data_IF_590272456152
#
_entry.id   IF_590272456152
#
_cell.length_a   1.000
_cell.length_b   1.000
_cell.length_c   1.000
_cell.angle_alpha   90.00
_cell.angle_beta   90.00
_cell.angle_gamma   90.00
#
_symmetry.space_group_name_H-M   'P 1'
#
loop_
_entity.id
_entity.type
_entity.pdbx_description
1 polymer ?
#
# COMPACT_ATOMS: atom_id res chain seq x y z
N UNK A 1 23.81 13.63 19.17
CA UNK A 1 23.83 12.08 19.56
C UNK A 1 22.68 12.14 20.63
N UNK A 2 21.39 11.23 20.96
CA UNK A 2 20.68 11.37 21.79
C UNK A 2 20.47 10.46 22.76
N UNK A 3 20.92 10.09 23.87
CA UNK A 3 21.39 9.01 24.88
C UNK A 3 19.83 8.54 24.77
N UNK A 4 19.67 7.45 24.16
CA UNK A 4 18.62 6.85 24.58
C UNK A 4 18.10 5.81 25.78
N UNK A 5 17.52 6.60 26.29
CA UNK A 5 17.47 5.50 28.11
C UNK A 5 17.48 4.45 27.41
N UNK A 6 18.31 3.28 27.84
CA UNK A 6 17.91 2.08 27.67
C UNK A 6 17.05 1.22 28.21
N UNK A 7 16.57 1.82 28.97
CA UNK A 7 14.81 1.03 29.30
C UNK A 7 14.00 1.42 28.89
N UNK A 8 13.94 2.16 27.34
CA UNK A 8 13.10 2.48 26.83
C UNK A 8 12.80 1.11 25.71
N UNK A 9 11.25 0.71 26.09
CA UNK A 9 11.08 -0.68 24.97
C UNK A 9 10.70 0.19 23.66
N UNK A 10 10.69 0.13 22.85
CA UNK A 10 10.54 0.77 21.90
C UNK A 10 8.99 -0.08 20.90
N UNK A 11 9.20 -1.37 21.16
CA UNK A 11 8.07 -1.79 20.79
C UNK A 11 6.60 -2.19 21.81
N UNK A 12 6.54 -1.02 22.83
CA UNK A 12 5.45 -0.43 23.59
C UNK A 12 5.07 1.11 23.80
N UNK A 13 6.06 1.58 23.12
CA UNK A 13 5.87 3.21 23.02
C UNK A 13 6.66 3.53 21.54
N UNK A 14 6.23 2.70 20.76
CA UNK A 14 6.49 2.86 19.30
C UNK A 14 5.83 4.33 18.51
N UNK A 15 5.04 4.87 19.18
CA UNK A 15 3.87 6.53 18.73
C UNK A 15 4.67 7.33 19.09
N UNK A 16 5.01 7.39 19.92
CA UNK A 16 6.25 8.26 20.85
C UNK A 16 7.45 8.55 20.04
N UNK A 17 7.76 6.86 19.46
CA UNK A 17 9.50 7.14 18.98
C UNK A 17 9.34 7.78 17.48
N UNK A 18 7.74 7.54 16.55
CA UNK A 18 7.41 8.05 15.35
C UNK A 18 7.17 9.93 15.64
N UNK A 19 6.54 9.95 16.90
CA UNK A 19 6.51 11.61 16.82
C UNK A 19 7.76 12.69 17.20
N UNK A 20 8.54 11.69 17.89
CA UNK A 20 10.11 12.25 18.44
C UNK A 20 10.77 13.84 17.50
N UNK A 21 10.84 13.21 16.47
CA UNK A 21 11.50 13.78 15.07
C UNK A 21 10.40 13.67 13.67
N UNK A 22 8.95 14.28 14.12
CA UNK A 22 8.20 14.37 13.06
C UNK A 22 7.93 14.78 11.78
N UNK A 23 8.87 16.27 12.78
CA UNK A 23 9.48 17.40 11.34
C UNK A 23 10.38 16.63 10.75
N UNK A 24 11.29 16.69 10.99
CA UNK A 24 12.39 15.74 10.19
C UNK A 24 12.52 14.81 9.52
N UNK A 25 11.35 14.26 10.07
CA UNK A 25 10.50 12.89 8.70
C UNK A 25 9.71 13.50 7.81
N UNK A 26 9.02 14.24 7.85
CA UNK A 26 8.45 14.67 6.83
C UNK A 26 9.36 15.41 5.92
N UNK A 27 9.91 16.54 6.33
CA UNK A 27 10.97 17.15 5.21
C UNK A 27 11.95 15.95 4.51
N UNK A 28 12.69 14.90 5.41
CA UNK A 28 13.44 13.85 4.77
C UNK A 28 12.49 13.19 3.26
N UNK A 29 11.68 12.94 3.80
CA UNK A 29 10.07 12.46 3.32
C UNK A 29 10.04 13.05 2.00
N UNK A 30 9.39 14.71 2.02
CA UNK A 30 9.33 15.54 1.26
C UNK A 30 10.84 15.76 -0.02
N UNK A 31 11.81 16.03 0.85
CA UNK A 31 13.08 15.97 -0.13
C UNK A 31 12.82 14.68 -1.23
N UNK A 32 12.98 13.47 -0.50
CA UNK A 32 12.98 12.35 -1.10
C UNK A 32 11.88 11.92 -2.07
N UNK A 33 10.85 12.64 -2.14
CA UNK A 33 9.77 12.18 -2.82
C UNK A 33 9.81 13.22 -4.41
N UNK A 34 10.10 14.49 -3.76
CA UNK A 34 10.09 15.96 -4.43
C UNK A 34 10.40 15.27 -5.97
N UNK A 35 11.51 14.98 -6.47
CA UNK A 35 12.27 15.14 -7.39
C UNK A 35 11.05 14.10 -8.61
N UNK A 36 10.48 13.17 -8.06
CA UNK A 36 9.27 12.17 -8.78
C UNK A 36 8.32 12.47 -7.90
N UNK A 37 7.83 14.04 -7.88
CA UNK A 37 6.53 13.79 -7.65
C UNK A 37 5.70 13.85 -8.58
N UNK A 38 5.95 14.17 -10.38
CA UNK A 38 5.34 13.79 -10.97
C UNK A 38 5.14 12.41 -11.68
N UNK A 39 5.40 11.51 -10.88
CA UNK A 39 5.46 9.79 -11.50
C UNK A 39 3.57 9.31 -10.84
N UNK A 40 3.49 10.24 -9.54
CA UNK A 40 1.87 10.00 -9.06
C UNK A 40 1.40 11.49 -8.62
N UNK A 41 -0.08 10.74 -8.84
CA UNK A 41 -1.34 11.70 -8.48
C UNK A 41 -1.80 11.59 -6.98
N UNK A 42 -1.25 11.05 -5.94
CA UNK A 42 -1.82 10.56 -5.20
C UNK A 42 -1.21 10.28 -3.99
N UNK A 43 -0.86 10.00 -2.63
CA UNK A 43 -0.53 9.20 -1.64
C UNK A 43 -1.61 8.39 -0.77
N UNK A 44 -1.41 7.49 -0.53
CA UNK A 44 -2.32 6.59 0.12
C UNK A 44 -1.51 5.94 1.16
N UNK A 45 -2.13 5.96 2.55
CA UNK A 45 -1.90 5.63 3.66
C UNK A 45 -2.60 4.55 4.03
N UNK A 46 -2.49 3.57 5.42
CA UNK A 46 -2.75 2.98 6.26
C UNK A 46 -2.70 2.93 7.51
N UNK A 47 -3.92 2.91 8.45
CA UNK A 47 -3.43 2.55 9.90
C UNK A 47 -2.17 4.05 10.47
N UNK A 48 -2.07 4.12 11.77
CA UNK A 48 -1.51 5.24 12.34
C UNK A 48 -0.30 5.94 11.95
N UNK A 49 0.55 5.05 11.64
CA UNK A 49 2.15 5.34 11.09
C UNK A 49 1.71 6.01 10.04
N UNK A 50 0.86 5.78 8.79
CA UNK A 50 0.85 6.45 7.63
C UNK A 50 0.51 7.80 7.65
N UNK A 51 -0.56 7.65 8.70
CA UNK A 51 -1.80 8.83 8.56
C UNK A 51 -0.83 9.87 9.66
N UNK A 52 0.52 9.78 10.43
CA UNK A 52 1.05 10.51 11.49
C UNK A 52 1.58 11.03 9.92
N UNK A 53 2.66 10.56 9.04
CA UNK A 53 3.48 11.77 8.25
C UNK A 53 2.91 11.86 6.93
N UNK A 54 2.26 10.67 6.48
CA UNK A 54 1.84 10.59 4.71
C UNK A 54 0.75 12.28 4.82
N UNK A 55 -0.47 12.17 5.09
CA UNK A 55 -0.94 13.41 4.78
C UNK A 55 -0.37 14.82 5.31
N UNK A 56 0.60 15.20 5.76
CA UNK A 56 1.75 16.01 6.25
C UNK A 56 2.83 15.94 4.98
N UNK A 57 3.59 15.33 4.14
CA UNK A 57 3.93 15.13 3.36
C UNK A 57 2.95 15.60 2.01
N UNK A 58 1.93 14.87 1.70
CA UNK A 58 1.25 15.18 0.62
C UNK A 58 0.39 16.79 1.11
N UNK A 59 0.08 17.28 1.68
CA UNK A 59 -0.11 18.94 1.85
C UNK A 59 1.48 19.60 1.82
N UNK A 60 2.48 18.98 1.67
CA UNK A 60 3.99 20.07 1.37
C UNK A 60 4.06 19.63 0.27
N UNK A 61 3.33 18.77 -0.75
CA UNK A 61 4.14 18.24 -2.23
C UNK A 61 2.83 18.79 -3.02
N UNK A 62 1.98 19.28 -2.48
CA UNK A 62 0.60 19.52 -2.75
C UNK A 62 -0.18 18.45 -3.88
N UNK A 63 0.11 17.34 -2.97
CA UNK A 63 -0.76 16.11 -3.47
C UNK A 63 -2.02 15.62 -2.51
N UNK A 64 -3.16 15.44 -3.47
CA UNK A 64 -4.17 14.49 -2.18
C UNK A 64 -4.35 13.33 -1.62
N UNK A 65 -4.44 13.08 -0.93
CA UNK A 65 -4.42 11.73 0.01
C UNK A 65 -5.31 11.39 0.06
N UNK A 66 -5.31 10.02 -0.02
CA UNK A 66 -6.46 8.87 0.86
C UNK A 66 -5.91 7.76 2.09
N UNK A 67 -7.03 7.70 3.21
CA UNK A 67 -6.58 6.30 3.87
C UNK A 67 -7.32 5.29 3.51
N UNK A 68 -6.75 4.62 3.49
CA UNK A 68 -7.27 2.71 3.55
C UNK A 68 -7.87 2.13 4.68
N UNK A 69 -9.09 2.29 5.75
CA UNK A 69 -8.85 1.71 6.89
C UNK A 69 -9.43 0.33 7.38
N UNK A 70 -9.03 -0.01 8.21
CA UNK A 70 -9.12 -1.50 9.23
C UNK A 70 -10.39 -2.06 9.00
N UNK A 71 -10.65 -3.08 8.65
CA UNK A 71 -11.72 -3.59 8.76
C UNK A 71 -12.16 -3.44 10.47
N UNK A 72 -13.41 -3.45 10.67
CA UNK A 72 -13.79 -2.82 11.42
C UNK A 72 -13.92 -1.28 12.55
N UNK A 73 -13.32 -0.79 11.95
CA UNK A 73 -13.08 0.92 11.65
C UNK A 73 -14.54 1.66 11.49
N UNK A 74 -14.47 2.47 12.64
CA UNK A 74 -16.07 3.19 12.20
C UNK A 74 -15.58 4.47 10.97
N UNK A 75 -16.39 4.73 10.26
CA UNK A 75 -16.54 5.75 9.33
C UNK A 75 -17.46 6.41 9.83
N UNK A 76 -17.23 7.95 8.89
CA UNK A 76 -18.35 8.97 8.95
C UNK A 76 -18.71 8.71 7.23
N UNK A 77 -18.12 8.74 6.07
CA UNK A 77 -18.17 8.04 5.09
C UNK A 77 -18.92 7.21 4.25
N UNK A 78 -19.94 7.74 3.37
CA UNK A 78 -20.41 6.74 2.64
C UNK A 78 -19.42 5.21 1.93
N UNK A 79 -18.03 5.68 2.35
CA UNK A 79 -16.76 4.92 1.60
C UNK A 79 -16.42 4.13 2.87
N UNK A 80 -16.98 2.89 3.74
CA UNK A 80 -16.39 2.42 4.32
C UNK A 80 -14.99 1.38 4.23
N UNK A 81 -13.67 1.74 3.18
CA UNK A 81 -12.93 1.48 3.24
C UNK A 81 -12.10 2.28 2.73
N UNK A 82 -12.24 3.46 2.19
CA UNK A 82 -11.29 4.32 1.37
C UNK A 82 -11.99 5.72 2.07
N UNK A 83 -11.15 6.45 2.80
CA UNK A 83 -11.37 7.78 2.70
C UNK A 83 -10.90 8.62 2.60
N UNK A 84 -10.90 10.02 1.98
CA UNK A 84 -10.42 11.31 1.69
C UNK A 84 -10.62 11.36 -0.58
N UNK A 85 -9.63 11.58 -0.95
CA UNK A 85 -9.39 11.74 -2.39
C UNK A 85 -9.76 10.69 -2.89
N UNK A 86 -10.90 10.56 -4.18
CA UNK A 86 -10.64 9.47 -5.20
C UNK A 86 -10.18 9.35 -6.57
N UNK A 87 -10.09 10.74 -6.68
CA UNK A 87 -10.30 11.12 -8.44
C UNK A 87 -8.64 11.54 -8.71
N UNK A 88 -7.83 10.19 -8.56
CA UNK A 88 -6.49 10.22 -9.26
C UNK A 88 -6.18 8.51 -10.19
N UNK A 89 -5.54 8.59 -11.24
CA UNK A 89 -4.82 7.87 -11.99
C UNK A 89 -4.36 6.88 -11.63
N UNK A 90 -2.30 7.65 -10.37
CA UNK A 90 -1.69 6.80 -9.96
C UNK A 90 -1.24 7.69 -8.53
N UNK A 91 -0.84 6.62 -7.85
CA UNK A 91 -0.85 6.60 -6.21
C UNK A 91 0.50 6.25 -5.87
N UNK A 92 0.81 6.16 -4.64
CA UNK A 92 2.46 5.90 -4.00
C UNK A 92 1.90 5.81 -2.86
N UNK A 93 2.04 4.58 -1.67
CA UNK A 93 1.72 4.55 -0.37
C UNK A 93 2.87 4.74 0.49
N UNK A 94 2.84 5.73 1.33
CA UNK A 94 3.87 6.07 2.15
C UNK A 94 3.32 5.68 3.80
N UNK A 95 4.78 4.47 4.11
CA UNK A 95 4.02 4.06 5.77
C UNK A 95 5.22 3.83 6.17
N UNK A 96 5.38 3.41 7.23
CA UNK A 96 6.82 3.54 8.17
C UNK A 96 8.24 2.31 7.73
N UNK A 97 7.37 1.31 7.43
CA UNK A 97 8.29 0.25 7.36
C UNK A 97 7.28 -0.88 6.55
N UNK A 98 7.97 -2.01 6.05
CA UNK A 98 7.38 -3.23 5.42
C UNK A 98 7.78 -4.37 6.07
N UNK A 99 6.81 -5.40 6.73
CA UNK A 99 7.87 -6.36 7.10
C UNK A 99 7.38 -7.59 6.09
N UNK A 100 6.35 -7.93 6.09
CA UNK A 100 5.75 -9.16 4.92
C UNK A 100 4.70 -8.45 3.90
N UNK A 101 4.81 -7.17 3.73
CA UNK A 101 3.93 -6.43 2.23
C UNK A 101 2.45 -6.59 2.43
N UNK A 102 2.31 -7.37 3.66
CA UNK A 102 0.53 -7.44 3.69
C UNK A 102 -0.19 -6.06 3.60
N UNK A 103 0.47 -5.43 4.21
CA UNK A 103 -0.23 -3.63 3.98
C UNK A 103 -0.27 -3.20 2.96
N UNK A 104 0.84 -3.64 2.07
CA UNK A 104 0.70 -2.87 0.69
C UNK A 104 0.14 -2.93 -0.15
N UNK A 105 -0.49 -5.02 -0.49
CA UNK A 105 -0.72 -5.86 -1.06
C UNK A 105 -2.63 -5.46 -0.58
N UNK A 106 -2.68 -5.54 0.72
CA UNK A 106 -4.14 -5.27 1.05
C UNK A 106 -4.48 -3.71 0.42
N UNK A 107 -3.78 -2.50 0.41
CA UNK A 107 -4.40 -1.17 0.03
C UNK A 107 -4.29 -1.32 -1.29
N UNK A 108 -3.57 -1.77 -2.09
CA UNK A 108 -3.83 -2.15 -3.51
C UNK A 108 -5.12 -3.38 -4.13
N UNK A 109 -5.55 -3.96 -3.16
CA UNK A 109 -6.40 -4.56 -3.11
C UNK A 109 -8.10 -3.89 -2.95
N UNK A 110 -8.26 -2.94 -2.00
CA UNK A 110 -9.02 -2.35 -1.08
C UNK A 110 -9.20 -1.08 -2.45
N UNK A 111 -8.20 -0.32 -2.64
CA UNK A 111 -8.37 0.81 -3.65
C UNK A 111 -9.23 -0.34 -4.96
N UNK A 112 -8.69 -0.90 -5.51
CA UNK A 112 -9.39 -1.77 -6.68
C UNK A 112 -10.27 -2.02 -6.55
N UNK A 113 -10.54 -2.84 -5.74
CA UNK A 113 -12.32 -3.14 -5.42
C UNK A 113 -12.85 -2.03 -4.99
N UNK A 114 -12.54 -1.03 -4.17
CA UNK A 114 -13.50 0.35 -4.35
C UNK A 114 -13.64 1.22 -5.46
N UNK A 115 -12.48 1.23 -5.95
CA UNK A 115 -12.51 2.09 -7.63
C UNK A 115 -13.78 0.76 -8.11
N UNK A 116 -13.57 -0.64 -8.71
CA UNK A 116 -14.66 -1.20 -9.43
C UNK A 116 -15.82 -1.17 -9.07
N UNK A 117 -15.72 -1.57 -7.55
CA UNK A 117 -17.92 -1.15 -6.61
C UNK A 117 -18.18 0.14 -6.68
N UNK A 118 -17.72 1.51 -6.89
CA UNK A 118 -18.23 2.89 -7.29
C UNK A 118 -17.45 3.74 -8.49
N UNK A 119 -17.75 3.59 -9.79
CA UNK A 119 -17.27 3.84 -10.86
C UNK A 119 -17.20 5.36 -10.93
N UNK A 120 -18.63 5.86 -10.69
CA UNK A 120 -19.08 7.29 -10.22
C UNK A 120 -18.52 8.24 -9.78
N UNK A 121 -17.73 7.62 -8.35
CA UNK A 121 -16.42 8.21 -7.71
C UNK A 121 -15.39 8.36 -8.25
N UNK A 122 -15.20 6.96 -8.79
CA UNK A 122 -13.27 6.68 -9.72
C UNK A 122 -13.13 6.75 -11.01
N UNK A 123 -14.00 8.70 -11.24
CA UNK A 123 -14.40 8.62 -12.60
C UNK A 123 -12.62 8.35 -13.43
N UNK A 124 -12.15 8.29 -12.87
CA UNK A 124 -10.83 8.19 -13.96
C UNK A 124 -10.48 6.86 -13.76
N UNK A 125 -11.04 5.46 -13.44
CA UNK A 125 -10.76 4.80 -13.84
C UNK A 125 -9.95 4.18 -12.48
N UNK A 126 -9.88 2.26 -12.32
CA UNK A 126 -8.89 2.12 -11.10
C UNK A 126 -7.46 2.70 -11.53
N UNK A 127 -7.34 3.08 -10.36
CA UNK A 127 -6.05 3.99 -10.25
C UNK A 127 -4.76 2.96 -9.87
N UNK A 128 -3.56 3.24 -10.31
CA UNK A 128 -2.41 1.90 -10.50
C UNK A 128 -1.57 2.89 -9.08
N UNK A 129 -1.23 1.49 -8.56
CA UNK A 129 -0.06 1.48 -7.46
C UNK A 129 1.77 1.47 -7.96
N UNK A 130 2.21 2.62 -8.10
CA UNK A 130 3.20 3.24 -9.18
C UNK A 130 4.09 2.62 -8.07
N UNK A 131 4.58 3.16 -6.77
CA UNK A 131 5.46 2.74 -5.90
C UNK A 131 4.94 3.09 -4.11
N UNK A 132 6.13 2.93 -3.59
CA UNK A 132 5.99 3.19 -2.19
C UNK A 132 7.56 3.50 -1.30
N UNK A 133 6.95 4.41 -0.56
CA UNK A 133 8.10 5.18 0.33
C UNK A 133 8.41 5.02 1.97
N UNK A 134 8.87 4.07 2.14
CA UNK A 134 9.42 3.82 3.59
C UNK A 134 9.71 5.03 4.34
N UNK A 135 9.10 5.53 5.46
CA UNK A 135 10.16 7.00 5.71
C UNK A 135 11.17 6.60 7.05
N UNK A 136 11.11 5.11 7.39
CA UNK A 136 11.83 4.99 8.82
C UNK A 136 13.12 4.61 8.23
N UNK A 137 13.07 4.10 7.05
CA UNK A 137 14.33 3.48 6.18
C UNK A 137 15.00 4.69 5.03
N UNK A 138 14.30 5.83 5.01
CA UNK A 138 14.60 6.40 3.70
C UNK A 138 14.22 5.49 2.40
N UNK A 139 13.40 4.33 2.13
CA UNK A 139 13.24 3.64 1.13
C UNK A 139 12.42 3.50 0.30
N UNK A 140 12.47 4.26 -1.32
CA UNK A 140 11.68 4.52 -2.17
C UNK A 140 12.14 3.35 -2.94
N UNK A 141 10.58 2.72 -3.44
CA UNK A 141 10.75 1.81 -4.76
C UNK A 141 9.85 1.79 -5.58
N UNK A 142 9.93 2.06 -6.99
CA UNK A 142 8.86 2.41 -7.88
C UNK A 142 8.74 1.00 -8.13
N UNK A 143 7.39 0.87 -9.20
CA UNK A 143 7.01 0.03 -10.12
C UNK A 143 8.02 0.20 -11.45
N UNK A 144 8.77 -1.21 -11.64
CA UNK A 144 9.69 -1.82 -12.91
C UNK A 144 10.63 -1.37 -12.77
N UNK A 145 11.11 -0.56 -11.87
CA UNK A 145 12.56 -0.21 -11.41
C UNK A 145 13.77 -1.09 -11.72
N UNK A 146 13.36 -2.69 -11.83
CA UNK A 146 13.89 -3.86 -12.29
C UNK A 146 15.20 -4.01 -11.15
N UNK A 147 15.51 -3.16 -10.11
CA UNK A 147 16.62 -2.69 -9.20
C UNK A 147 16.31 -4.25 -8.60
N UNK A 148 17.24 -5.65 -8.63
CA UNK A 148 17.51 -6.83 -7.49
C UNK A 148 17.93 -6.33 -5.82
N UNK A 149 16.76 -5.69 -5.15
CA UNK A 149 16.79 -5.48 -3.75
C UNK A 149 16.95 -7.33 -3.61
N UNK A 150 17.86 -7.61 -3.10
CA UNK A 150 18.15 -9.04 -2.32
C UNK A 150 17.82 -9.14 -0.64
N UNK A 151 16.76 -8.19 -0.62
CA UNK A 151 16.27 -8.31 0.71
C UNK A 151 14.87 -7.99 0.71
N UNK A 152 13.95 -9.67 0.93
CA UNK A 152 12.67 -9.91 0.79
C UNK A 152 11.82 -9.33 -0.21
N UNK A 153 10.98 -10.07 -1.13
CA UNK A 153 10.38 -10.32 -2.03
C UNK A 153 9.54 -8.78 -2.08
N UNK A 154 9.86 -8.04 -2.34
CA UNK A 154 9.67 -6.43 -2.27
C UNK A 154 9.11 -6.32 -3.72
N UNK A 155 9.59 -6.85 -4.83
CA UNK A 155 9.09 -7.03 -6.02
C UNK A 155 7.85 -7.63 -6.28
N UNK A 156 7.38 -8.52 -5.65
CA UNK A 156 6.16 -9.29 -6.05
C UNK A 156 5.29 -8.59 -5.74
N UNK A 157 5.09 -7.30 -4.78
CA UNK A 157 4.82 -6.61 -3.71
C UNK A 157 3.63 -6.06 -5.01
N UNK A 158 4.25 -5.79 -6.62
CA UNK A 158 3.66 -5.41 -7.73
C UNK A 158 3.17 -6.31 -8.36
N UNK A 159 3.17 -7.79 -8.09
CA UNK A 159 2.73 -8.12 -9.09
C UNK A 159 1.48 -8.51 -8.88
N UNK A 160 0.35 -8.88 -9.73
CA UNK A 160 -0.79 -9.45 -9.73
C UNK A 160 -0.72 -11.09 -8.98
N UNK A 161 -1.01 -11.06 -7.76
CA UNK A 161 -1.71 -12.06 -7.47
C UNK A 161 -2.45 -12.57 -8.46
N UNK A 162 -2.11 -13.83 -9.11
CA UNK A 162 -3.38 -14.73 -9.52
C UNK A 162 -4.92 -15.02 -8.72
N UNK A 163 -5.99 -14.31 -9.42
CA UNK A 163 -6.98 -14.66 -8.09
C UNK A 163 -6.95 -16.36 -8.18
N UNK A 164 -7.24 -16.43 -6.56
CA UNK A 164 -7.27 -17.55 -6.37
C UNK A 164 -7.96 -18.26 -7.03
N UNK A 165 -8.25 -19.15 -7.77
CA UNK A 165 -9.28 -19.69 -9.01
C UNK A 165 -10.43 -20.21 -7.96
N UNK A 166 -11.96 -19.08 -8.20
CA UNK A 166 -12.92 -19.95 -7.95
C UNK A 166 -13.14 -21.53 -7.42
N UNK A 167 -14.26 -21.36 -6.59
CA UNK A 167 -14.43 -22.95 -6.06
C UNK A 167 -14.89 -23.23 -7.07
N UNK A 168 -15.77 -22.59 -8.11
CA UNK A 168 -16.13 -23.51 -9.49
C UNK A 168 -15.13 -23.75 -10.39
N UNK A 169 -13.97 -22.60 -10.60
CA UNK A 169 -12.52 -23.17 -11.84
C UNK A 169 -11.96 -24.32 -10.91
N UNK A 170 -11.98 -24.13 -9.64
CA UNK A 170 -11.22 -25.73 -9.08
C UNK A 170 -11.90 -26.64 -9.47
N UNK A 171 -13.37 -26.91 -9.33
CA UNK A 171 -13.97 -28.41 -9.42
C UNK A 171 -13.85 -28.25 -10.54
N UNK A 172 -13.73 -27.66 -12.01
CA UNK A 172 -13.69 -27.52 -13.56
C UNK A 172 -12.14 -28.14 -13.55
N UNK A 173 -11.34 -27.73 -12.71
CA UNK A 173 -9.88 -28.13 -13.34
C UNK A 173 -10.23 -29.18 -12.73
N UNK A 174 -10.14 -29.97 -11.46
CA UNK A 174 -9.96 -31.06 -10.92
C UNK A 174 -11.10 -32.39 -12.28
N UNK A 175 -12.52 -31.73 -12.06
CA UNK A 175 -13.20 -32.62 -13.03
C UNK A 175 -12.08 -32.99 -15.24
N UNK A 176 -11.40 -31.85 -15.42
CA UNK A 176 -10.97 -31.90 -16.63
C UNK A 176 -9.65 -33.13 -16.16
N UNK A 177 -9.46 -32.73 -15.55
CA UNK A 177 -8.02 -33.89 -15.04
C UNK A 177 -8.15 -35.28 -14.63
N UNK A 178 -9.70 -35.46 -14.14
CA UNK A 178 -10.15 -36.90 -13.98
C UNK A 178 -10.13 -37.45 -15.73
N UNK A 179 -10.79 -36.65 -16.63
CA UNK A 179 -11.49 -36.97 -17.58
C UNK A 179 -10.31 -36.83 -18.23
N UNK A 180 -9.04 -36.49 -18.55
CA UNK A 180 -8.00 -36.72 -19.18
C UNK A 180 -7.40 -37.90 -18.56
N UNK A 181 -7.48 -38.35 -17.22
CA UNK A 181 -6.49 -39.66 -16.91
C UNK A 181 -7.37 -41.04 -17.21
N UNK A 182 -8.88 -40.60 -17.64
CA UNK A 182 -9.42 -41.69 -17.84
C UNK A 182 -9.73 -42.41 -19.54
N UNK A 183 -9.10 -41.11 -20.48
CA UNK A 183 -8.83 -41.18 -21.50
C UNK A 183 -7.49 -42.01 -21.82
N UNK A 184 -6.50 -41.64 -21.17
CA UNK A 184 -5.02 -42.17 -21.11
C UNK A 184 -5.01 -43.66 -20.95
N UNK A 185 -5.81 -44.22 -20.38
CA UNK A 185 -6.31 -45.46 -19.69
C UNK A 185 -7.05 -46.95 -20.37
N UNK A 186 -7.63 -46.16 -21.39
CA UNK A 186 -8.88 -46.73 -22.43
C UNK A 186 -7.91 -46.66 -23.83
#
# INVERSE_FOLDING_TARGET
MLNLDPEYNIASDYLTYCFRDLDARVERSVMRLKPDAERFEAIVVRGMSGLIVGPMVASRLKKPWCVVRKPGEGTHSDHKAVEGWHNFRSYIIVDDLIASGGTVRLIQKTIRESALASLNKWERGVPECVGYYLYNHDELVWRGDGKNYSFHDKYFLFQEIPARPSVAEQVAAAIATRQSALALNS
#
